data_IF_576944732055
#
_entry.id   IF_576944732055
#
_cell.length_a   1.000
_cell.length_b   1.000
_cell.length_c   1.000
_cell.angle_alpha   90.00
_cell.angle_beta   90.00
_cell.angle_gamma   90.00
#
_symmetry.space_group_name_H-M   'P 1'
#
loop_
_entity.id
_entity.type
_entity.pdbx_description
1 polymer ?
#
# COMPACT_ATOMS: atom_id res chain seq x y z
N UNK A 1 -0.39 9.57 16.52
CA UNK A 1 -0.29 8.14 16.10
C UNK A 1 -0.68 7.29 16.59
N UNK A 2 -1.38 5.98 16.08
CA UNK A 2 -2.55 5.61 16.77
C UNK A 2 -1.51 4.31 16.85
N UNK A 3 -1.53 3.31 17.68
CA UNK A 3 -0.78 1.90 17.84
C UNK A 3 -2.00 0.63 18.37
N UNK A 4 -2.18 -0.21 17.96
CA UNK A 4 -3.00 -1.71 17.78
C UNK A 4 -2.26 -2.75 17.89
N UNK A 5 -2.36 -3.77 18.84
CA UNK A 5 -1.80 -5.04 18.97
C UNK A 5 -2.80 -6.31 18.68
N UNK A 6 -2.68 -7.29 18.17
CA UNK A 6 -3.13 -8.41 18.17
C UNK A 6 -2.59 -9.44 17.43
N UNK A 7 -3.03 -10.62 18.18
CA UNK A 7 -2.82 -12.11 17.33
C UNK A 7 -0.87 -11.77 17.16
N UNK A 8 0.12 -11.20 18.13
CA UNK A 8 1.19 -11.54 18.18
C UNK A 8 2.18 -9.96 17.05
N UNK A 9 0.58 -9.43 16.08
CA UNK A 9 0.98 -8.08 15.30
C UNK A 9 0.94 -6.84 15.81
N UNK A 10 1.69 -5.82 15.90
CA UNK A 10 1.68 -4.90 16.56
C UNK A 10 1.73 -3.37 14.66
N UNK A 11 0.56 -2.54 14.60
CA UNK A 11 0.28 -2.00 13.88
C UNK A 11 0.11 -0.75 14.23
N UNK A 12 0.84 0.09 13.72
CA UNK A 12 1.07 1.72 13.79
C UNK A 12 0.58 2.39 13.19
N UNK A 13 0.10 3.71 13.03
CA UNK A 13 -0.50 4.75 11.95
C UNK A 13 -0.31 6.10 12.46
N UNK A 14 -0.07 6.36 11.78
CA UNK A 14 0.37 8.18 11.71
C UNK A 14 -0.62 8.98 10.98
N UNK A 15 -1.79 9.67 11.87
CA UNK A 15 -3.05 10.25 11.56
C UNK A 15 -2.69 11.74 10.30
N UNK A 16 -1.42 11.93 10.63
CA UNK A 16 -0.84 13.14 9.98
C UNK A 16 -0.41 12.49 8.45
N UNK A 17 0.67 11.64 8.08
CA UNK A 17 1.44 11.28 7.06
C UNK A 17 0.47 10.15 6.79
N UNK A 18 -0.47 9.56 7.16
CA UNK A 18 -1.75 8.42 6.91
C UNK A 18 -0.84 7.11 6.78
N UNK A 19 0.49 7.66 6.69
CA UNK A 19 1.81 6.00 6.65
C UNK A 19 1.46 5.07 7.80
N UNK A 20 1.51 3.81 8.09
CA UNK A 20 1.37 2.56 8.65
C UNK A 20 2.81 1.80 8.72
N UNK A 21 2.92 1.40 10.02
CA UNK A 21 3.82 0.27 9.94
C UNK A 21 3.29 -1.06 10.93
N UNK A 22 3.83 -1.85 10.50
CA UNK A 22 3.64 -3.36 11.72
C UNK A 22 4.59 -4.14 11.62
N UNK A 23 4.63 -4.67 12.76
CA UNK A 23 5.56 -5.52 13.38
C UNK A 23 5.55 -7.07 13.74
N UNK A 24 6.09 -8.13 13.58
CA UNK A 24 6.04 -9.08 14.63
C UNK A 24 7.35 -9.81 14.69
N UNK A 25 7.68 -10.22 16.20
CA UNK A 25 8.30 -11.07 16.05
C UNK A 25 10.01 -10.23 16.03
N UNK A 26 9.80 -9.44 16.41
CA UNK A 26 11.14 -8.14 16.35
C UNK A 26 11.40 -7.71 15.14
N UNK A 27 10.89 -8.18 13.80
CA UNK A 27 10.59 -7.52 12.48
C UNK A 27 9.72 -6.27 12.27
N UNK A 28 10.19 -5.22 11.55
CA UNK A 28 9.34 -4.06 11.63
C UNK A 28 9.53 -3.54 10.02
N UNK A 29 8.06 -3.27 9.30
CA UNK A 29 8.06 -3.11 7.96
C UNK A 29 7.21 -1.21 7.89
N UNK A 30 7.79 -0.63 7.70
CA UNK A 30 7.13 1.24 7.80
C UNK A 30 7.56 1.46 6.12
N UNK A 31 6.51 2.62 5.91
CA UNK A 31 6.81 3.61 5.29
C UNK A 31 7.82 4.60 5.50
N UNK A 32 8.18 5.43 4.57
CA UNK A 32 9.42 6.27 4.47
C UNK A 32 8.77 8.30 4.10
N UNK A 33 9.57 9.16 4.77
CA UNK A 33 8.88 10.33 4.29
C UNK A 33 9.02 10.71 2.62
N UNK A 34 8.24 11.05 2.08
CA UNK A 34 8.31 11.28 0.90
C UNK A 34 7.01 10.95 -0.18
N UNK A 35 6.50 9.47 0.01
CA UNK A 35 5.57 9.30 -0.90
C UNK A 35 3.79 9.27 0.42
N UNK A 36 2.62 9.92 -0.19
CA UNK A 36 1.40 9.76 0.58
C UNK A 36 0.53 8.77 0.32
N UNK A 37 -0.83 8.53 0.47
CA UNK A 37 -1.64 8.02 0.10
C UNK A 37 -2.20 9.08 -1.05
N UNK A 38 -2.37 8.54 -2.10
CA UNK A 38 -3.00 9.81 -3.32
C UNK A 38 -4.03 9.34 -4.11
N UNK A 39 -4.55 10.26 -4.53
CA UNK A 39 -5.37 9.65 -5.96
C UNK A 39 -5.08 10.96 -6.84
N UNK A 40 -5.12 10.62 -8.30
CA UNK A 40 -4.99 11.32 -9.85
C UNK A 40 -6.04 11.48 -10.58
N UNK A 41 -6.28 12.71 -10.60
CA UNK A 41 -7.18 13.32 -11.83
C UNK A 41 -6.46 13.59 -13.21
N UNK A 42 -6.14 13.66 -14.25
CA UNK A 42 -5.94 14.26 -14.96
C UNK A 42 -4.56 15.06 -15.13
N UNK A 43 -3.78 14.37 -14.87
CA UNK A 43 -2.28 14.43 -14.39
C UNK A 43 -2.14 15.72 -13.28
N UNK A 44 -3.00 15.73 -12.04
CA UNK A 44 -3.01 16.31 -11.30
C UNK A 44 -3.20 15.00 -9.85
N UNK A 45 -2.00 15.37 -9.02
CA UNK A 45 -2.26 14.08 -7.47
C UNK A 45 -2.76 14.99 -6.28
N UNK A 46 -3.70 14.24 -5.71
CA UNK A 46 -4.10 14.90 -4.22
C UNK A 46 -3.53 13.67 -3.24
N UNK A 47 -3.32 14.14 -2.53
CA UNK A 47 -3.06 13.97 -0.91
C UNK A 47 -3.98 13.33 -0.46
N UNK A 48 -4.33 12.40 0.29
CA UNK A 48 -5.58 12.42 0.99
C UNK A 48 -5.77 12.68 2.46
N UNK A 49 -4.27 13.16 2.72
CA UNK A 49 -4.45 14.53 4.17
C UNK A 49 -4.59 15.77 3.19
N UNK A 50 -4.98 16.46 2.24
CA UNK A 50 -5.17 17.43 1.42
C UNK A 50 -7.22 17.44 1.26
N UNK A 51 -7.48 16.83 1.77
CA UNK A 51 -9.41 16.37 2.18
C UNK A 51 -9.31 17.48 2.72
N UNK A 52 -10.70 18.25 2.59
CA UNK A 52 -11.38 19.40 3.23
C UNK A 52 -11.77 18.88 4.98
N UNK A 53 -12.33 17.44 4.88
CA UNK A 53 -12.42 16.65 5.98
C UNK A 53 -11.58 15.30 6.02
N UNK A 54 -10.78 15.51 7.11
CA UNK A 54 -10.14 13.92 7.28
C UNK A 54 -10.30 14.05 8.61
N UNK A 55 -10.98 12.34 9.12
CA UNK A 55 -11.19 12.53 10.22
C UNK A 55 -10.53 10.84 10.80
N UNK A 56 -10.43 10.14 11.92
CA UNK A 56 -9.87 9.15 12.15
C UNK A 56 -10.15 8.41 13.29
N UNK A 57 -10.84 7.05 13.47
CA UNK A 57 -11.72 6.91 14.28
C UNK A 57 -10.76 4.88 15.21
N UNK A 58 -10.52 4.51 16.17
CA UNK A 58 -10.24 3.46 16.30
C UNK A 58 -11.16 2.68 16.11
N UNK A 59 -11.42 1.56 15.88
CA UNK A 59 -12.15 0.11 15.62
C UNK A 59 -12.00 -1.00 16.04
N UNK A 60 -12.78 -1.46 16.88
CA UNK A 60 -12.43 -3.06 17.17
C UNK A 60 -13.78 -3.39 17.51
N UNK A 61 -13.69 -4.90 16.46
CA UNK A 61 -14.78 -5.71 16.02
C UNK A 61 -14.55 -6.90 16.69
N UNK A 62 -15.73 -7.76 16.49
CA UNK A 62 -14.86 -9.08 16.31
C UNK A 62 -13.93 -10.14 15.99
N UNK A 63 -14.17 -9.61 14.91
CA UNK A 63 -12.82 -10.30 14.06
C UNK A 63 -11.35 -9.26 13.89
N UNK A 64 -11.48 -8.08 14.65
CA UNK A 64 -10.62 -7.12 14.33
C UNK A 64 -10.10 -5.98 14.87
N UNK A 65 -9.16 -5.22 14.86
CA UNK A 65 -8.46 -3.85 15.66
C UNK A 65 -7.97 -3.09 14.88
N UNK A 66 -8.31 -1.54 14.66
CA UNK A 66 -7.54 -0.50 13.71
C UNK A 66 -7.90 0.82 13.40
N UNK A 67 -7.55 0.93 12.79
CA UNK A 67 -8.47 2.66 12.42
C UNK A 67 -8.87 2.70 11.23
N UNK A 68 -9.72 3.16 11.36
CA UNK A 68 -11.26 3.74 9.70
C UNK A 68 -10.36 5.20 9.52
N UNK A 69 -10.43 5.57 8.68
CA UNK A 69 -10.13 6.95 8.03
C UNK A 69 -11.29 7.71 7.21
N UNK A 70 -11.98 8.62 7.51
CA UNK A 70 -13.21 9.30 6.57
C UNK A 70 -12.31 10.28 5.76
N UNK A 71 -12.13 9.98 4.08
CA UNK A 71 -12.06 11.33 3.58
C UNK A 71 -13.12 12.22 2.89
N UNK A 72 -13.00 13.59 2.98
CA UNK A 72 -14.27 14.23 1.62
C UNK A 72 -13.77 15.60 1.49
N UNK A 73 -14.06 15.97 0.76
CA UNK A 73 -14.02 16.94 0.03
C UNK A 73 -12.36 17.53 -0.82
N UNK A 74 -12.23 17.32 -2.29
CA UNK A 74 -10.64 17.24 -2.48
C UNK A 74 -11.40 18.72 -3.25
N UNK A 75 -10.12 19.32 -3.39
CA UNK A 75 -10.21 20.52 -4.48
C UNK A 75 -10.66 20.51 -5.58
N UNK A 76 -11.71 20.88 -5.91
CA UNK A 76 -12.73 20.66 -7.46
C UNK A 76 -13.11 19.66 -7.74
N UNK A 77 -13.55 18.62 -6.62
CA UNK A 77 -14.13 16.97 -6.66
C UNK A 77 -14.87 16.91 -5.31
N UNK A 78 -15.92 16.14 -5.36
CA UNK A 78 -16.98 16.14 -4.56
C UNK A 78 -17.08 14.58 -4.24
N UNK A 79 -15.18 14.20 -3.86
CA UNK A 79 -15.33 12.68 -3.72
C UNK A 79 -15.23 12.45 -1.91
N UNK A 80 -15.58 11.15 -1.77
CA UNK A 80 -15.70 10.75 -0.31
C UNK A 80 -15.62 9.17 -0.42
N UNK A 81 -14.78 8.71 0.23
CA UNK A 81 -14.00 7.79 0.48
C UNK A 81 -13.59 7.71 2.03
N UNK A 82 -13.68 6.52 2.57
CA UNK A 82 -13.24 5.86 3.83
C UNK A 82 -12.08 4.50 3.46
N UNK A 83 -11.20 4.53 4.35
CA UNK A 83 -10.38 3.80 4.19
C UNK A 83 -10.40 2.98 5.92
N UNK A 84 -9.60 1.78 5.66
CA UNK A 84 -9.54 0.82 7.15
C UNK A 84 -7.79 0.11 6.85
N UNK A 85 -7.25 0.40 8.05
CA UNK A 85 -5.76 -0.22 8.31
C UNK A 85 -6.14 -1.05 9.52
N UNK A 86 -5.96 -2.04 9.51
CA UNK A 86 -6.69 -3.44 10.63
C UNK A 86 -6.31 -4.44 10.82
N UNK A 87 -5.58 -5.28 11.80
CA UNK A 87 -5.21 -6.36 11.86
C UNK A 87 -6.20 -7.24 12.25
N UNK A 88 -6.69 -8.94 11.38
CA UNK A 88 -7.19 -9.54 11.46
C UNK A 88 -7.00 -10.40 12.66
N UNK A 89 -7.62 -10.70 13.69
CA UNK A 89 -7.55 -11.74 14.74
C UNK A 89 -7.61 -13.26 14.66
N UNK A 90 -8.24 -13.48 13.37
CA UNK A 90 -7.85 -14.71 12.99
C UNK A 90 -6.34 -15.19 12.67
N UNK A 91 -5.59 -14.27 12.00
CA UNK A 91 -4.52 -14.70 11.28
C UNK A 91 -3.37 -13.49 11.91
N UNK A 92 -3.42 -12.43 12.73
CA UNK A 92 -2.80 -11.35 12.86
C UNK A 92 -2.08 -10.84 11.34
N UNK A 93 -2.88 -10.98 10.29
CA UNK A 93 -2.26 -10.59 8.82
C UNK A 93 -2.95 -8.88 9.22
N UNK A 94 -2.36 -8.04 8.25
CA UNK A 94 -2.57 -6.54 8.09
C UNK A 94 -3.40 -6.44 7.12
N UNK A 95 -4.50 -5.83 7.12
CA UNK A 95 -5.50 -5.45 6.03
C UNK A 95 -5.62 -3.84 5.82
N UNK A 96 -5.64 -3.53 4.39
CA UNK A 96 -5.85 -2.03 3.93
C UNK A 96 -7.15 -2.16 2.86
N UNK A 97 -8.04 -1.45 3.12
CA UNK A 97 -9.18 -1.24 2.67
C UNK A 97 -9.40 -0.02 2.15
N UNK A 98 -9.36 0.25 0.86
CA UNK A 98 -10.00 1.54 0.38
C UNK A 98 -12.25 1.10 0.17
N UNK A 99 -12.55 2.13 0.41
CA UNK A 99 -14.23 2.02 0.28
C UNK A 99 -14.98 3.20 -0.37
N UNK A 100 -15.31 3.48 -1.48
CA UNK A 100 -15.87 4.94 -1.78
C UNK A 100 -17.27 4.85 -1.13
N UNK A 101 -17.40 5.71 -0.37
CA UNK A 101 -18.74 6.49 0.38
C UNK A 101 -19.30 6.80 -0.81
N UNK A 102 -19.23 8.05 -1.60
CA UNK A 102 -20.04 8.17 -3.13
C UNK A 102 -19.66 7.36 -4.47
N UNK A 103 -20.20 7.25 -5.18
CA UNK A 103 -20.12 7.18 -6.42
C UNK A 103 -19.07 7.86 -6.88
N UNK A 104 -17.72 7.87 -7.05
CA UNK A 104 -17.09 8.89 -7.95
C UNK A 104 -17.42 8.84 -9.44
N UNK A 105 -18.34 9.33 -9.57
CA UNK A 105 -19.12 8.94 -11.04
C UNK A 105 -18.33 9.39 -12.29
N UNK A 106 -18.60 9.80 -13.34
CA UNK A 106 -18.00 9.91 -14.62
C UNK A 106 -16.98 11.28 -14.63
N UNK A 107 -17.93 12.39 -14.00
CA UNK A 107 -17.33 13.65 -14.09
C UNK A 107 -17.32 14.04 -11.86
N UNK A 108 -16.22 14.85 -11.83
CA UNK A 108 -14.92 14.30 -12.38
C UNK A 108 -14.19 13.03 -12.04
N UNK A 109 -13.62 12.30 -12.67
CA UNK A 109 -13.28 11.00 -12.58
C UNK A 109 -11.68 10.87 -12.44
N UNK A 110 -11.75 9.88 -11.25
CA UNK A 110 -10.55 9.46 -10.80
C UNK A 110 -10.04 9.10 -11.64
N UNK A 111 -8.19 8.84 -11.99
CA UNK A 111 -7.66 8.12 -12.88
C UNK A 111 -6.68 7.13 -12.25
N UNK A 112 -5.94 7.43 -11.24
CA UNK A 112 -5.64 6.52 -10.27
C UNK A 112 -5.68 6.32 -8.64
N UNK A 113 -5.64 5.58 -7.88
CA UNK A 113 -5.48 5.55 -6.06
C UNK A 113 -4.49 4.96 -5.89
N UNK A 114 -3.53 5.58 -5.10
CA UNK A 114 -2.20 4.77 -4.88
C UNK A 114 -2.57 4.54 -3.01
N UNK A 115 -3.09 3.31 -3.05
CA UNK A 115 -3.34 3.09 -1.73
C UNK A 115 -3.26 1.80 -1.70
N UNK A 116 -2.74 0.59 0.00
CA UNK A 116 -1.88 1.86 1.23
C UNK A 116 -0.87 2.72 0.53
N UNK A 117 -0.31 3.35 1.25
CA UNK A 117 1.04 3.86 1.82
C UNK A 117 2.04 2.99 1.30
N UNK A 118 2.83 3.09 0.21
CA UNK A 118 3.50 2.63 -0.31
C UNK A 118 5.15 2.11 1.26
N UNK A 119 4.96 0.96 1.33
CA UNK A 119 6.32 0.53 2.35
C UNK A 119 7.87 0.67 1.70
N UNK A 120 8.70 0.95 2.19
CA UNK A 120 10.13 1.13 2.24
C UNK A 120 11.09 0.30 2.15
N UNK A 121 12.39 -0.33 1.90
CA UNK A 121 13.73 -0.61 2.55
C UNK A 121 14.61 0.12 1.91
N UNK A 122 15.33 0.18 2.98
CA UNK A 122 16.63 0.26 2.80
C UNK A 122 17.64 -0.64 1.97
N UNK A 123 18.42 0.29 1.41
CA UNK A 123 19.51 0.12 0.63
C UNK A 123 20.75 -0.98 1.01
N UNK A 124 20.74 -1.20 2.23
CA UNK A 124 22.02 -0.97 2.90
C UNK A 124 21.96 -2.70 3.23
N UNK A 125 21.16 -3.57 2.86
CA UNK A 125 20.87 -4.73 3.03
C UNK A 125 20.69 -5.46 1.52
N UNK A 126 22.10 -5.84 0.94
CA UNK A 126 22.44 -6.56 0.01
C UNK A 126 21.48 -7.79 -0.34
N UNK A 127 21.05 -8.58 0.79
CA UNK A 127 20.68 -9.89 1.71
C UNK A 127 19.00 -9.71 1.29
N UNK A 128 18.58 -8.52 1.53
CA UNK A 128 16.90 -8.64 1.37
C UNK A 128 16.36 -8.83 -0.07
N UNK A 129 15.13 -9.47 -0.42
CA UNK A 129 15.11 -9.10 -1.45
C UNK A 129 13.31 -8.91 -1.57
N UNK A 130 13.20 -8.20 -2.56
CA UNK A 130 11.63 -8.26 -3.27
C UNK A 130 11.42 -9.07 -4.14
N UNK A 131 10.45 -9.88 -4.32
CA UNK A 131 9.96 -11.30 -4.92
C UNK A 131 8.63 -10.65 -5.83
N UNK A 132 8.64 -10.13 -7.10
CA UNK A 132 7.38 -9.79 -7.65
C UNK A 132 7.00 -10.90 -9.03
N UNK A 133 5.96 -11.27 -8.83
CA UNK A 133 5.35 -12.00 -9.73
C UNK A 133 5.21 -12.01 -11.57
N UNK A 134 6.10 -11.37 -11.73
CA UNK A 134 6.40 -10.59 -13.33
C UNK A 134 6.58 -12.05 -14.01
N UNK A 135 6.48 -12.91 -15.11
CA UNK A 135 6.16 -13.89 -15.46
C UNK A 135 6.59 -15.28 -14.94
N UNK A 136 7.79 -15.52 -14.45
CA UNK A 136 8.52 -16.74 -13.72
C UNK A 136 8.28 -16.47 -12.37
N UNK A 137 8.09 -15.44 -12.14
CA UNK A 137 8.55 -14.55 -10.97
C UNK A 137 10.51 -13.78 -11.19
N UNK A 138 10.48 -12.86 -10.48
CA UNK A 138 11.53 -12.12 -10.18
C UNK A 138 12.06 -11.77 -8.83
N UNK A 139 13.43 -12.07 -8.49
CA UNK A 139 14.25 -11.98 -7.56
C UNK A 139 14.91 -10.12 -7.18
N UNK A 140 14.13 -9.59 -7.11
CA UNK A 140 15.23 -8.25 -6.96
C UNK A 140 15.77 -7.44 -5.38
N UNK A 141 17.45 -7.64 -5.31
CA UNK A 141 18.10 -7.57 -4.62
C UNK A 141 17.29 -5.96 -3.72
N UNK A 142 17.41 -6.00 -2.51
CA UNK A 142 17.20 -4.49 -1.95
C UNK A 142 18.45 -3.29 -2.77
N UNK A 143 19.50 -3.95 -2.74
CA UNK A 143 20.66 -2.83 -2.91
C UNK A 143 20.85 -2.55 -4.70
N UNK A 144 20.06 -3.65 -5.53
CA UNK A 144 19.97 -3.30 -6.70
C UNK A 144 20.56 -1.96 -7.54
N UNK A 145 19.67 -0.68 -7.00
CA UNK A 145 20.04 0.53 -7.47
C UNK A 145 21.54 1.05 -7.24
N UNK A 146 21.80 0.59 -6.04
CA UNK A 146 23.23 0.78 -6.17
C UNK A 146 24.06 0.02 -6.79
N UNK A 147 24.23 -1.33 -6.80
CA UNK A 147 24.96 -1.99 -7.76
C UNK A 147 24.93 -1.65 -8.94
N UNK A 148 23.39 -1.36 -9.53
CA UNK A 148 23.12 -1.26 -10.97
C UNK A 148 23.90 0.35 -11.27
N UNK A 149 24.30 1.53 -10.43
CA UNK A 149 24.41 2.34 -10.18
C UNK A 149 23.49 3.40 -11.33
N UNK A 150 22.66 3.44 -11.03
CA UNK A 150 20.91 4.20 -11.69
C UNK A 150 20.58 5.00 -10.63
N UNK A 151 20.30 6.03 -10.50
CA UNK A 151 19.86 7.63 -10.07
C UNK A 151 18.45 7.14 -9.90
N UNK A 152 17.74 6.87 -10.53
CA UNK A 152 16.03 6.36 -10.46
C UNK A 152 15.79 5.67 -11.33
N UNK A 153 14.73 4.22 -10.84
CA UNK A 153 14.71 3.39 -11.40
C UNK A 153 12.63 3.58 -11.07
N UNK A 154 12.07 3.11 -11.96
CA UNK A 154 10.77 3.25 -11.70
C UNK A 154 10.17 1.88 -12.30
N UNK A 155 9.67 0.62 -11.78
CA UNK A 155 9.32 -0.68 -12.45
C UNK A 155 8.05 -1.18 -12.31
N UNK A 156 6.81 -1.12 -12.80
CA UNK A 156 5.48 -1.33 -12.01
C UNK A 156 4.80 -2.26 -12.94
N UNK A 157 3.97 -2.89 -13.04
CA UNK A 157 2.81 -3.32 -13.83
C UNK A 157 1.37 -3.55 -13.10
N UNK A 158 0.52 -3.92 -13.81
CA UNK A 158 -0.87 -4.79 -13.65
C UNK A 158 -1.21 -5.53 -13.26
N UNK A 159 -1.68 -6.10 -12.02
CA UNK A 159 -2.17 -7.63 -11.83
C UNK A 159 -3.39 -8.07 -12.79
N UNK A 160 -2.77 -8.29 -13.99
CA UNK A 160 -3.89 -8.46 -15.23
C UNK A 160 -4.03 -10.27 -15.25
N UNK A 161 -4.86 -11.06 -15.12
CA UNK A 161 -4.95 -12.49 -14.96
C UNK A 161 -3.92 -13.03 -16.85
N UNK A 162 -4.29 -12.11 -17.65
CA UNK A 162 -4.41 -12.38 -18.93
C UNK A 162 -2.30 -12.55 -19.60
N UNK A 163 -1.85 -11.79 -18.74
CA UNK A 163 -0.39 -11.50 -18.94
C UNK A 163 0.58 -12.67 -17.47
N UNK A 164 -0.01 -13.70 -17.13
CA UNK A 164 0.48 -14.21 -15.89
C UNK A 164 0.82 -13.59 -14.58
N UNK A 165 0.38 -12.42 -14.37
CA UNK A 165 0.95 -11.70 -13.19
C UNK A 165 -0.11 -12.59 -12.10
N UNK A 166 0.62 -12.86 -11.11
CA UNK A 166 -0.35 -13.07 -9.81
C UNK A 166 -0.41 -12.09 -8.92
N UNK A 167 -1.60 -11.71 -8.19
CA UNK A 167 -1.84 -10.39 -7.66
C UNK A 167 -1.33 -9.97 -6.37
N UNK A 168 0.08 -10.42 -6.28
CA UNK A 168 0.98 -10.17 -4.81
C UNK A 168 2.47 -9.96 -5.45
N UNK A 169 3.09 -9.13 -4.27
CA UNK A 169 4.75 -9.29 -4.72
C UNK A 169 4.89 -9.66 -2.93
N UNK A 170 6.33 -10.40 -2.35
CA UNK A 170 6.56 -10.36 -1.31
C UNK A 170 8.02 -9.66 -1.02
N UNK A 171 7.98 -9.35 0.43
CA UNK A 171 9.50 -8.67 1.21
C UNK A 171 10.08 -9.82 1.84
N UNK A 172 11.15 -10.44 1.27
CA UNK A 172 12.15 -11.51 2.19
C UNK A 172 13.33 -10.82 2.99
N UNK A 173 14.21 -11.05 3.92
CA UNK A 173 14.86 -10.39 4.52
C UNK A 173 15.75 -11.61 5.44
N UNK A 174 16.50 -10.96 5.51
CA UNK A 174 17.95 -11.83 5.37
C UNK A 174 18.18 -12.38 6.98
N UNK A 175 17.37 -11.87 7.64
CA UNK A 175 16.96 -11.90 9.13
C UNK A 175 15.95 -13.55 9.53
N UNK A 176 15.50 -13.66 8.00
CA UNK A 176 14.70 -14.66 7.84
C UNK A 176 12.86 -14.26 7.90
N UNK A 177 12.63 -13.16 9.02
CA UNK A 177 11.59 -12.43 8.46
C UNK A 177 11.20 -12.22 7.08
N UNK A 178 9.69 -12.06 6.72
CA UNK A 178 9.24 -11.99 5.67
C UNK A 178 7.61 -11.39 5.71
N UNK A 179 7.23 -10.46 4.46
CA UNK A 179 5.56 -10.70 4.22
C UNK A 179 5.00 -10.62 2.94
N UNK A 180 4.28 -11.18 2.49
CA UNK A 180 3.23 -11.36 0.75
C UNK A 180 2.34 -9.88 1.24
N UNK A 181 1.98 -9.35 0.32
CA UNK A 181 1.44 -8.52 -0.15
C UNK A 181 0.32 -8.96 -1.10
N UNK A 182 -0.69 -9.17 -0.89
CA UNK A 182 -1.84 -9.60 -1.77
C UNK A 182 -2.88 -8.42 -1.93
N UNK A 183 -3.14 -7.92 -3.38
CA UNK A 183 -4.31 -7.67 -3.64
C UNK A 183 -5.69 -8.17 -3.68
N UNK A 184 -6.71 -8.18 -2.46
CA UNK A 184 -7.21 -9.21 -2.33
C UNK A 184 -8.55 -8.81 -3.83
N UNK A 185 -8.52 -7.93 -4.65
CA UNK A 185 -9.29 -7.27 -5.27
C UNK A 185 -8.59 -6.47 -6.66
N UNK A 186 -7.67 -7.62 -7.48
CA UNK A 186 -7.17 -7.04 -8.65
C UNK A 186 -7.15 -6.51 -9.60
N UNK A 187 -8.02 -6.47 -10.08
CA UNK A 187 -9.22 -6.07 -11.12
C UNK A 187 -8.78 -4.28 -11.00
N UNK A 188 -8.06 -3.64 -12.13
CA UNK A 188 -7.30 -2.92 -12.72
C UNK A 188 -6.72 -2.20 -11.42
N UNK A 189 -5.90 -3.18 -10.84
CA UNK A 189 -4.84 -2.68 -9.76
C UNK A 189 -3.43 -3.46 -9.96
N UNK A 190 -2.63 -2.67 -9.82
CA UNK A 190 -1.08 -2.89 -9.83
C UNK A 190 0.00 -2.53 -8.76
N UNK A 191 0.90 -2.81 -9.02
CA UNK A 191 1.89 -2.12 -8.14
C UNK A 191 2.81 -1.42 -8.86
N UNK A 192 3.79 -0.41 -8.27
CA UNK A 192 5.15 -0.04 -8.27
C UNK A 192 5.89 0.14 -7.93
N UNK A 193 7.31 -0.59 -8.48
CA UNK A 193 8.30 0.13 -7.17
C UNK A 193 9.18 1.04 -8.06
N UNK A 194 9.49 1.89 -6.59
CA UNK A 194 9.86 3.26 -7.22
C UNK A 194 11.29 3.30 -6.52
N UNK A 195 12.53 3.89 -7.05
CA UNK A 195 13.47 4.09 -5.76
C UNK A 195 14.14 5.54 -6.61
N UNK A 196 13.34 6.14 -5.69
CA UNK A 196 13.97 7.27 -5.81
C UNK A 196 15.39 8.21 -5.83
N UNK A 197 15.89 8.81 -7.16
CA UNK A 197 17.41 9.44 -7.19
C UNK A 197 18.04 10.27 -5.72
N UNK A 198 19.13 9.52 -5.50
CA UNK A 198 19.51 10.13 -4.21
C UNK A 198 18.66 9.84 -2.95
N UNK A 199 18.09 8.85 -3.17
CA UNK A 199 17.37 8.34 -1.92
C UNK A 199 17.60 7.24 -1.54
N UNK A 200 17.83 6.33 -0.50
CA UNK A 200 18.25 5.46 0.11
C UNK A 200 17.30 4.27 0.32
N UNK A 201 16.22 4.47 0.04
CA UNK A 201 15.14 3.54 0.08
C UNK A 201 14.23 3.65 -1.31
N UNK A 202 14.00 1.67 -1.52
CA UNK A 202 12.89 1.58 -2.39
C UNK A 202 11.87 1.69 -1.63
N UNK A 203 10.54 1.91 -2.60
CA UNK A 203 9.10 1.94 -2.06
C UNK A 203 8.63 1.03 -3.20
N UNK A 204 7.25 0.26 -2.39
CA UNK A 204 6.78 -0.69 -2.98
C UNK A 204 5.63 -0.73 -2.59
N UNK A 205 4.32 -0.19 -3.88
CA UNK A 205 2.89 0.25 -3.91
C UNK A 205 2.48 -0.24 -4.76
N UNK A 206 1.11 -0.61 -3.87
CA UNK A 206 -0.50 -0.81 -4.64
C UNK A 206 -1.03 0.61 -5.06
N UNK A 207 -1.57 0.22 -6.59
CA UNK A 207 -2.32 1.04 -7.02
C UNK A 207 -3.03 0.48 -7.81
N UNK A 208 -4.77 1.31 -7.72
CA UNK A 208 -5.38 1.16 -8.35
C UNK A 208 -6.58 2.44 -9.06
N UNK A 209 -7.24 1.81 -10.62
CA UNK A 209 -7.80 2.11 -11.44
C UNK A 209 -9.04 1.79 -11.68
N UNK A 210 -9.89 3.12 -12.05
CA UNK A 210 -11.09 2.84 -12.41
C UNK A 210 -11.75 1.43 -13.40
N UNK A 211 -12.69 0.98 -12.85
CA UNK A 211 -13.16 -0.25 -13.29
C UNK A 211 -14.53 0.41 -14.87
N UNK A 212 -14.40 0.62 -15.84
CA UNK A 212 -15.62 1.09 -16.79
C UNK A 212 -15.78 2.53 -16.61
N UNK A 213 -14.54 3.27 -15.99
CA UNK A 213 -14.42 4.97 -15.59
C UNK A 213 -14.96 5.02 -14.41
N UNK A 214 -15.50 4.19 -13.42
CA UNK A 214 -16.15 4.24 -11.92
C UNK A 214 -15.45 3.57 -11.02
N UNK A 215 -15.18 4.17 -9.60
CA UNK A 215 -14.41 3.38 -8.64
C UNK A 215 -15.41 3.29 -7.37
N UNK A 216 -16.46 2.44 -7.82
CA UNK A 216 -17.35 2.16 -6.80
C UNK A 216 -17.63 0.76 -6.07
N UNK A 217 -16.05 0.34 -6.45
CA UNK A 217 -15.88 -1.24 -5.24
C UNK A 217 -15.23 -0.93 -4.59
N UNK A 218 -15.30 -2.02 -3.44
CA UNK A 218 -14.04 -1.84 -2.35
C UNK A 218 -12.65 -2.37 -2.66
N UNK A 219 -12.13 -1.67 -2.57
CA UNK A 219 -10.26 -2.75 -2.85
C UNK A 219 -9.90 -2.92 -1.40
N UNK A 220 -8.77 -4.30 -1.79
CA UNK A 220 -8.62 -4.42 -0.53
C UNK A 220 -6.80 -5.07 -0.83
N UNK A 221 -6.11 -4.99 0.06
CA UNK A 221 -4.58 -5.56 0.03
C UNK A 221 -4.79 -5.95 1.94
N UNK A 222 -4.05 -7.45 1.70
CA UNK A 222 -3.46 -8.04 2.59
C UNK A 222 -2.01 -8.32 2.45
N UNK A 223 -1.51 -7.92 3.70
CA UNK A 223 -0.32 -8.41 4.08
C UNK A 223 -0.27 -9.42 5.29
N UNK A 224 0.38 -10.76 4.74
CA UNK A 224 0.61 -11.53 5.26
C UNK A 224 1.71 -11.87 5.72
N UNK A 225 1.96 -11.77 7.39
CA UNK A 225 3.55 -12.40 7.68
C UNK A 225 3.57 -13.22 7.89
N UNK A 226 5.06 -13.75 7.80
CA UNK A 226 5.21 -15.00 7.39
C UNK A 226 6.26 -15.14 8.97
N UNK A 227 6.02 -16.22 9.54
CA UNK A 227 6.91 -16.78 10.24
C UNK A 227 7.81 -17.77 10.08
N UNK A 228 8.88 -18.00 10.62
CA UNK A 228 10.08 -19.21 10.20
C UNK A 228 9.60 -20.40 10.80
#
# INVERSE_FOLDING_TARGET
MMQFTMSGTMLRFDETTLRFSFSRDGATWSGCDGIEPQLTREDRSFSFAGAATVTHERIETGTGVGVRSVFAGFAGADYAFETYIWIERSSGDVLCEWVPLRECGAEPRIDRVLWPAPLSFDHADAHDVTLITHEQGVMIPNNWPTEVGTDAVSFGGRFETAGGYMPWFAQLRSDGHAYIAICETPWNAGYDIDHPAGGPYTHVGMWFEPSLGRMDYRRVVRYRLLDH
#
